data_IF_736308211403
#
_entry.id   IF_736308211403
#
_cell.length_a   1.000
_cell.length_b   1.000
_cell.length_c   1.000
_cell.angle_alpha   90.00
_cell.angle_beta   90.00
_cell.angle_gamma   90.00
#
_symmetry.space_group_name_H-M   'P 1'
#
loop_
_entity.id
_entity.type
_entity.pdbx_description
1 polymer ?
#
# COMPACT_ATOMS: atom_id res chain seq x y z
N UNK A 1 -3.51 -8.97 -26.35
CA UNK A 1 -4.12 -8.86 -24.74
C UNK A 1 -2.93 -9.55 -23.98
N UNK A 2 -2.40 -9.96 -22.98
CA UNK A 2 -1.97 -10.80 -22.18
C UNK A 2 -2.80 -11.77 -21.36
N UNK A 3 -2.75 -13.33 -22.09
CA UNK A 3 -3.59 -14.29 -21.19
C UNK A 3 -3.46 -14.41 -20.22
N UNK A 4 -2.20 -14.11 -19.79
CA UNK A 4 -1.67 -14.19 -17.99
C UNK A 4 -3.37 -13.39 -17.42
N UNK A 5 -2.77 -11.80 -17.50
CA UNK A 5 -3.39 -11.18 -17.22
C UNK A 5 -4.86 -11.03 -17.16
N UNK A 6 -5.37 -11.64 -18.22
CA UNK A 6 -7.07 -12.13 -18.50
C UNK A 6 -7.37 -12.92 -17.51
N UNK A 7 -6.44 -14.10 -17.14
CA UNK A 7 -6.67 -15.02 -16.44
C UNK A 7 -7.16 -14.74 -14.97
N UNK A 8 -6.19 -13.81 -14.46
CA UNK A 8 -5.77 -12.91 -12.96
C UNK A 8 -7.14 -12.28 -13.21
N UNK A 9 -7.49 -11.10 -14.21
CA UNK A 9 -9.02 -10.76 -13.87
C UNK A 9 -10.41 -11.52 -13.91
N UNK A 10 -10.23 -12.16 -14.77
CA UNK A 10 -11.47 -13.03 -14.50
C UNK A 10 -11.22 -14.31 -13.33
N UNK A 11 -10.18 -14.13 -12.35
CA UNK A 11 -10.55 -15.28 -11.26
C UNK A 11 -11.16 -14.01 -9.98
N UNK A 12 -10.32 -13.30 -10.22
CA UNK A 12 -10.48 -12.00 -9.51
C UNK A 12 -12.41 -11.57 -9.35
N UNK A 13 -12.41 -11.20 -10.68
CA UNK A 13 -13.79 -10.96 -10.71
C UNK A 13 -15.12 -12.38 -10.34
N UNK A 14 -15.02 -13.45 -10.46
CA UNK A 14 -15.44 -14.31 -10.35
C UNK A 14 -15.49 -14.24 -8.79
N UNK A 15 -14.04 -13.97 -8.40
CA UNK A 15 -14.69 -13.99 -6.73
C UNK A 15 -14.96 -13.01 -6.12
N UNK A 16 -15.78 -12.11 -6.70
CA UNK A 16 -16.65 -10.73 -6.48
C UNK A 16 -15.48 -9.52 -6.02
N UNK A 17 -14.27 -9.39 -6.16
CA UNK A 17 -13.12 -8.65 -5.39
C UNK A 17 -13.34 -7.00 -6.38
N UNK A 18 -13.99 -6.12 -5.54
CA UNK A 18 -14.34 -4.54 -6.24
C UNK A 18 -13.89 -4.34 -7.43
N UNK A 19 -12.72 -4.21 -7.08
CA UNK A 19 -11.55 -3.58 -8.40
C UNK A 19 -10.56 -4.64 -8.77
N UNK A 20 -10.98 -5.55 -9.09
CA UNK A 20 -10.50 -6.67 -10.08
C UNK A 20 -9.08 -6.52 -10.65
N UNK A 21 -9.43 -5.66 -11.68
CA UNK A 21 -8.55 -5.13 -12.56
C UNK A 21 -7.93 -4.67 -12.17
N UNK A 22 -8.20 -3.49 -11.59
CA UNK A 22 -6.59 -3.28 -10.61
C UNK A 22 -5.71 -3.80 -9.97
N UNK A 23 -6.68 -4.60 -9.04
CA UNK A 23 -5.78 -5.43 -8.24
C UNK A 23 -5.24 -6.78 -9.52
N UNK A 24 -4.92 -6.68 -10.22
CA UNK A 24 -4.73 -8.00 -11.21
C UNK A 24 -3.24 -6.68 -11.70
N UNK A 25 -3.47 -5.78 -12.14
CA UNK A 25 -2.74 -5.17 -12.99
C UNK A 25 -1.30 -4.66 -11.74
N UNK A 26 -1.62 -4.72 -10.32
CA UNK A 26 -0.56 -4.34 -9.66
C UNK A 26 0.02 -5.51 -8.96
N UNK A 27 -0.68 -6.93 -9.17
CA UNK A 27 -0.32 -8.41 -8.84
C UNK A 27 0.79 -8.47 -10.26
N UNK A 28 0.05 -8.34 -11.09
CA UNK A 28 0.85 -8.82 -12.38
C UNK A 28 2.43 -7.93 -12.42
N UNK A 29 2.38 -6.53 -12.43
CA UNK A 29 3.55 -5.92 -12.32
C UNK A 29 4.25 -6.30 -10.80
N UNK A 30 4.34 -6.07 -9.95
CA UNK A 30 4.65 -6.93 -8.84
C UNK A 30 5.73 -8.06 -8.88
N UNK A 31 5.07 -9.30 -9.79
CA UNK A 31 5.75 -10.38 -10.03
C UNK A 31 6.65 -10.02 -11.11
N UNK A 32 6.29 -9.44 -12.12
CA UNK A 32 6.89 -9.74 -13.62
C UNK A 32 7.51 -8.50 -13.79
N UNK A 33 7.77 -7.08 -12.80
CA UNK A 33 8.40 -5.97 -12.98
C UNK A 33 8.21 -5.05 -14.27
N UNK A 34 6.91 -6.10 -15.39
CA UNK A 34 6.89 -5.44 -16.26
C UNK A 34 5.14 -5.02 -16.73
N UNK A 35 4.33 -3.83 -17.28
CA UNK A 35 3.53 -3.43 -17.38
C UNK A 35 2.52 -4.80 -18.50
N UNK A 36 1.11 -5.09 -17.90
CA UNK A 36 0.49 -6.38 -18.64
C UNK A 36 0.47 -5.64 -20.18
N UNK A 37 -0.13 -4.97 -20.68
CA UNK A 37 -0.13 -4.16 -21.54
C UNK A 37 0.93 -4.38 -22.89
N UNK A 38 2.44 -4.17 -21.96
CA UNK A 38 3.31 -4.44 -23.38
C UNK A 38 4.17 -5.46 -23.39
N UNK A 39 3.56 -6.56 -22.30
CA UNK A 39 4.29 -7.76 -22.14
C UNK A 39 3.55 -8.94 -22.90
N UNK A 40 4.50 -10.05 -23.27
CA UNK A 40 4.29 -11.24 -23.71
C UNK A 40 3.94 -12.24 -23.21
N UNK A 41 4.10 -12.02 -21.97
CA UNK A 41 3.45 -12.72 -21.17
C UNK A 41 4.65 -13.78 -19.87
N UNK A 42 4.21 -13.67 -18.67
CA UNK A 42 5.05 -14.39 -17.91
C UNK A 42 5.68 -15.43 -17.94
N UNK A 43 6.69 -15.47 -17.24
CA UNK A 43 7.83 -16.75 -17.36
C UNK A 43 6.98 -17.90 -16.65
N UNK A 44 7.14 -19.15 -16.63
CA UNK A 44 6.31 -20.28 -15.90
C UNK A 44 6.30 -19.99 -14.21
N UNK A 45 7.38 -19.51 -13.77
CA UNK A 45 7.85 -19.36 -12.64
C UNK A 45 6.76 -18.41 -12.24
N UNK A 46 7.31 -17.11 -12.66
CA UNK A 46 6.01 -15.89 -12.26
C UNK A 46 5.05 -16.33 -12.35
N UNK A 47 4.09 -17.25 -13.48
CA UNK A 47 2.67 -17.69 -13.13
C UNK A 47 2.44 -17.69 -12.18
N UNK A 48 3.12 -18.55 -11.86
CA UNK A 48 2.94 -19.98 -10.65
C UNK A 48 2.72 -18.80 -9.81
N UNK A 49 3.95 -17.78 -8.89
CA UNK A 49 3.68 -16.74 -8.36
C UNK A 49 1.99 -15.88 -8.02
N UNK A 50 1.97 -15.73 -9.53
CA UNK A 50 0.60 -14.83 -10.02
C UNK A 50 -0.64 -16.09 -9.48
N UNK A 51 -0.65 -17.08 -10.19
CA UNK A 51 -1.89 -17.91 -9.08
C UNK A 51 -1.73 -17.87 -7.43
N UNK A 52 -0.80 -18.22 -7.09
CA UNK A 52 -0.85 -18.17 -5.35
C UNK A 52 -0.98 -17.03 -5.18
N UNK A 53 -0.89 -15.79 -5.42
CA UNK A 53 -1.38 -14.13 -5.13
C UNK A 53 -2.90 -14.02 -5.15
N UNK A 54 -3.24 -14.52 -6.87
CA UNK A 54 -5.03 -14.48 -7.47
C UNK A 54 -5.39 -15.00 -6.07
N UNK A 55 -5.06 -16.39 -5.91
CA UNK A 55 -6.33 -17.36 -4.64
C UNK A 55 -5.81 -16.63 -3.39
N UNK A 56 -4.97 -15.69 -2.74
CA UNK A 56 -4.61 -15.17 -2.05
C UNK A 56 -6.27 -14.09 -1.57
N UNK A 57 -5.70 -13.13 -2.90
CA UNK A 57 -6.58 -12.04 -2.81
C UNK A 57 -7.89 -12.31 -3.06
N UNK A 58 -8.35 -13.69 -3.91
CA UNK A 58 -9.80 -13.99 -4.16
C UNK A 58 -10.02 -14.45 -2.45
N UNK A 59 -9.73 -14.92 -1.48
CA UNK A 59 -9.69 -15.31 -0.01
C UNK A 59 -9.77 -13.82 0.43
N UNK A 60 -10.06 -12.81 -0.10
CA UNK A 60 -10.02 -11.37 0.71
C UNK A 60 -8.52 -10.94 0.97
N UNK A 61 -7.38 -11.53 1.09
CA UNK A 61 -6.55 -10.88 1.61
C UNK A 61 -6.07 -9.63 0.94
N UNK A 62 -6.10 -8.09 1.92
CA UNK A 62 -6.15 -7.02 1.38
C UNK A 62 -4.74 -7.26 0.11
N UNK A 63 -5.17 -6.62 -1.03
CA UNK A 63 -3.96 -5.68 -2.45
C UNK A 63 -2.42 -5.39 -1.59
N UNK A 64 -2.74 -4.83 -0.33
CA UNK A 64 -1.26 -4.15 -0.08
C UNK A 64 -0.62 -5.22 0.95
N UNK A 65 -1.04 -6.20 1.68
CA UNK A 65 -0.75 -7.14 2.48
C UNK A 65 0.09 -7.63 1.28
N UNK A 66 -0.70 -8.37 0.38
CA UNK A 66 0.31 -9.10 -0.81
C UNK A 66 1.15 -8.16 -1.52
N UNK A 67 1.54 -7.06 -1.58
CA UNK A 67 2.99 -6.96 -2.39
C UNK A 67 3.80 -6.03 -1.54
N UNK A 68 3.56 -5.76 0.08
CA UNK A 68 4.37 -5.83 1.29
C UNK A 68 4.64 -4.87 1.14
N UNK A 69 4.11 -3.01 0.26
CA UNK A 69 4.00 -1.63 0.25
C UNK A 69 2.59 -1.10 -0.43
N UNK A 70 2.83 -0.31 0.43
CA UNK A 70 2.07 1.01 -0.31
C UNK A 70 2.33 2.24 -0.23
N UNK A 71 1.80 3.45 -1.30
CA UNK A 71 2.47 4.63 -1.33
C UNK A 71 1.65 5.55 -0.23
N UNK A 72 2.06 6.41 0.12
CA UNK A 72 1.28 7.34 0.43
C UNK A 72 1.67 9.10 0.67
N UNK A 73 1.22 9.88 0.03
CA UNK A 73 1.52 10.81 -0.07
C UNK A 73 2.65 11.04 -1.23
N UNK A 74 3.60 11.52 -0.91
CA UNK A 74 5.57 11.37 -1.58
C UNK A 74 6.37 9.96 -1.50
N UNK A 75 5.67 9.28 -0.61
CA UNK A 75 6.56 7.96 -0.13
C UNK A 75 5.76 6.84 -0.38
N UNK A 76 6.15 5.66 -0.08
CA UNK A 76 6.20 3.99 0.12
C UNK A 76 6.40 3.75 1.68
N UNK A 77 5.46 3.32 1.82
CA UNK A 77 5.58 2.10 3.64
C UNK A 77 4.99 1.20 3.44
N UNK A 78 6.04 0.32 4.03
CA UNK A 78 5.69 -1.22 4.23
C UNK A 78 4.77 -1.08 4.96
N UNK A 79 3.94 -2.25 4.50
CA UNK A 79 2.68 -2.92 5.21
C UNK A 79 2.42 -4.25 5.63
N UNK A 80 1.56 -4.97 6.09
CA UNK A 80 1.49 -6.09 6.62
C UNK A 80 0.40 -6.31 7.32
N UNK A 81 0.33 -7.78 8.30
CA UNK A 81 -0.61 -7.97 8.99
C UNK A 81 0.20 -6.91 10.25
N UNK A 82 -0.95 -6.92 11.15
CA UNK A 82 -0.70 -6.08 12.09
C UNK A 82 -1.06 -4.58 12.25
N UNK A 83 -0.98 -4.13 11.08
CA UNK A 83 -1.40 -2.39 10.86
C UNK A 83 -2.43 -2.31 9.58
N UNK A 84 -3.02 -1.50 9.82
CA UNK A 84 -4.16 -0.64 9.17
C UNK A 84 -3.34 0.22 7.85
N UNK A 85 -3.73 -0.77 6.66
CA UNK A 85 -3.55 -0.34 5.24
C UNK A 85 -3.96 1.52 5.11
N UNK A 86 -2.78 2.58 4.94
CA UNK A 86 -3.23 3.66 4.88
C UNK A 86 -3.61 4.39 3.59
N UNK A 87 -4.90 5.01 4.02
CA UNK A 87 -6.21 5.48 2.97
C UNK A 87 -5.94 6.95 2.63
N UNK A 88 -6.89 7.13 1.28
CA UNK A 88 -6.49 8.55 0.92
C UNK A 88 -7.30 9.36 1.99
N UNK A 89 -8.24 9.04 2.66
CA UNK A 89 -8.67 9.61 3.51
C UNK A 89 -7.41 10.62 4.52
N UNK A 90 -6.75 9.36 5.13
CA UNK A 90 -5.59 9.70 5.89
C UNK A 90 -4.27 10.49 5.21
N UNK A 91 -4.70 10.92 3.98
CA UNK A 91 -3.20 11.84 3.39
C UNK A 91 -4.16 13.34 3.60
N UNK A 92 -5.67 13.13 3.10
CA UNK A 92 -6.41 14.90 3.69
C UNK A 92 -5.70 14.79 5.25
N UNK A 93 -5.90 14.45 6.01
CA UNK A 93 -5.39 14.63 7.79
C UNK A 93 -3.99 14.58 7.60
N UNK A 94 -3.03 14.15 6.87
CA UNK A 94 -2.05 14.57 7.07
C UNK A 94 -1.39 15.83 6.37
N UNK A 95 -2.03 16.43 4.98
CA UNK A 95 -2.09 17.69 4.79
C UNK A 95 -2.48 18.41 5.44
N UNK A 96 -3.77 18.42 6.09
CA UNK A 96 -4.74 19.19 6.94
C UNK A 96 -3.24 19.90 8.23
N UNK A 97 -2.54 18.86 8.70
CA UNK A 97 -1.70 18.81 9.65
C UNK A 97 -0.46 19.51 9.34
N UNK A 98 0.00 19.34 8.16
CA UNK A 98 1.22 20.12 7.74
C UNK A 98 1.19 21.27 7.46
N UNK A 99 -0.30 21.49 6.59
CA UNK A 99 -0.76 23.33 6.37
C UNK A 99 -0.50 24.30 7.70
N UNK A 100 -1.40 23.05 8.65
CA UNK A 100 -1.25 23.72 9.99
C UNK A 100 -0.08 24.39 11.14
N UNK A 101 1.33 23.55 10.49
CA UNK A 101 2.21 23.31 11.36
C UNK A 101 3.24 24.16 10.25
N UNK A 102 3.17 24.53 9.29
CA UNK A 102 4.16 25.10 8.42
C UNK A 102 4.65 26.35 8.62
N UNK A 103 4.07 27.16 9.71
CA UNK A 103 4.73 28.05 10.22
C UNK A 103 5.51 28.42 11.51
N UNK A 104 5.13 27.18 12.18
CA UNK A 104 5.84 26.59 13.32
C UNK A 104 7.28 26.05 13.52
N UNK A 105 8.22 27.40 13.74
CA UNK A 105 9.50 26.56 14.04
C UNK A 105 10.24 25.43 14.35
N UNK A 106 9.35 24.88 15.24
CA UNK A 106 9.66 23.25 16.05
C UNK A 106 8.35 22.77 16.71
N UNK A 107 7.27 22.31 16.25
CA UNK A 107 6.59 21.74 16.66
C UNK A 107 6.98 20.73 17.17
N UNK A 108 5.87 20.42 17.95
CA UNK A 108 6.03 18.57 18.73
C UNK A 108 4.52 18.10 18.36
N UNK A 109 4.67 16.91 17.37
CA UNK A 109 3.89 15.96 17.25
C UNK A 109 3.89 14.49 17.78
N UNK A 110 2.65 14.38 18.31
CA UNK A 110 2.28 12.85 18.67
C UNK A 110 1.08 12.23 17.54
N UNK A 111 1.68 10.99 17.20
CA UNK A 111 0.76 10.30 16.51
C UNK A 111 0.20 9.30 17.19
N UNK A 112 -0.77 9.52 17.43
CA UNK A 112 -0.91 8.32 18.75
C UNK A 112 -1.92 7.18 17.85
N UNK A 113 -1.74 5.75 18.31
CA UNK A 113 -2.40 4.67 17.05
C UNK A 113 -1.96 4.88 15.99
N UNK A 114 -0.17 5.31 16.10
CA UNK A 114 0.41 5.80 14.69
C UNK A 114 0.03 4.51 13.60
N UNK A 115 -0.16 3.22 13.87
CA UNK A 115 0.29 1.80 13.09
C UNK A 115 1.35 2.07 11.96
N UNK A 116 1.33 2.01 10.84
CA UNK A 116 2.48 2.21 9.92
C UNK A 116 3.42 3.57 9.80
N UNK A 117 2.61 4.05 11.05
CA UNK A 117 3.05 5.64 11.24
C UNK A 117 2.87 6.77 9.93
N UNK A 118 2.14 6.39 9.00
CA UNK A 118 1.88 7.17 7.90
C UNK A 118 1.14 8.85 8.09
N UNK A 119 1.16 8.98 9.23
CA UNK A 119 0.47 11.14 9.54
C UNK A 119 2.05 11.09 9.41
N UNK A 120 2.13 10.15 10.68
CA UNK A 120 3.71 10.88 11.59
C UNK A 120 5.11 11.26 10.75
N UNK A 121 4.96 10.22 9.76
CA UNK A 121 6.09 9.97 8.63
C UNK A 121 6.08 11.15 7.49
N UNK A 122 4.77 11.34 7.26
CA UNK A 122 4.58 12.69 6.31
C UNK A 122 4.49 14.02 6.64
N UNK A 123 4.16 14.23 8.17
CA UNK A 123 4.41 15.20 8.97
C UNK A 123 6.07 15.28 8.70
N UNK A 124 7.11 14.94 9.67
CA UNK A 124 8.14 14.94 9.67
C UNK A 124 9.45 14.72 8.42
N UNK A 125 8.81 14.49 7.25
CA UNK A 125 9.20 15.05 5.77
C UNK A 125 8.67 16.00 5.56
N UNK A 126 7.64 16.67 5.65
CA UNK A 126 6.80 18.09 4.90
C UNK A 126 7.47 19.46 5.84
N UNK A 127 7.74 19.11 7.13
CA UNK A 127 7.86 19.94 8.59
C UNK A 127 9.46 20.11 9.09
N UNK A 128 10.29 20.41 8.20
CA UNK A 128 11.81 20.62 8.82
C UNK A 128 11.94 21.21 10.38
N UNK A 129 12.00 20.44 11.26
CA UNK A 129 12.57 21.30 12.19
C UNK A 129 11.04 20.37 13.45
N UNK A 130 10.23 19.35 12.97
CA UNK A 130 9.44 19.14 13.36
C UNK A 130 9.76 17.68 14.91
N UNK A 131 9.45 17.30 15.56
CA UNK A 131 9.86 16.41 16.23
C UNK A 131 8.40 15.86 16.52
N UNK A 132 8.47 14.15 16.33
CA UNK A 132 7.33 13.65 15.52
C UNK A 132 7.64 12.25 16.62
N UNK A 133 6.41 12.27 17.42
CA UNK A 133 6.94 11.17 18.39
C UNK A 133 5.54 9.98 18.09
N UNK A 134 5.64 8.74 16.94
CA UNK A 134 4.33 7.54 17.04
C UNK A 134 4.72 6.59 18.07
N UNK A 135 3.19 6.63 18.11
CA UNK A 135 3.17 5.70 19.67
C UNK A 135 2.02 5.03 19.18
N UNK A 136 2.53 3.46 19.16
CA UNK A 136 1.54 2.30 19.07
C UNK A 136 1.38 1.38 20.20
N UNK A 137 0.20 0.51 20.06
CA UNK A 137 0.40 -0.45 20.94
C UNK A 137 0.55 -1.58 20.46
N UNK A 138 0.28 -1.98 19.52
CA UNK A 138 0.31 -3.18 18.94
C UNK A 138 2.14 -3.36 18.64
N UNK A 139 2.34 -4.48 19.01
CA UNK A 139 4.02 -5.34 18.99
C UNK A 139 3.71 -5.51 17.56
N UNK A 140 2.47 -5.76 16.52
CA UNK A 140 2.56 -6.57 15.43
C UNK A 140 2.92 -5.44 14.27
N UNK A 141 2.56 -4.10 14.93
CA UNK A 141 3.05 -2.90 14.21
C UNK A 141 4.24 -2.59 14.16
N UNK A 142 5.12 -2.99 14.70
CA UNK A 142 6.41 -2.85 14.94
C UNK A 142 7.45 -3.96 14.00
N UNK A 143 8.29 -2.97 12.92
CA UNK A 143 9.12 -3.43 12.01
C UNK A 143 10.03 -4.27 12.89
#
# INVERSE_FOLDING_TARGET
MNAAYQKLCARLIMAGVPDARFDAAQLYTFVTGRDHRLDDGPTAEEASRLQVLAERRAGREPLQYLLGEWDFLDFTLKVGRGVLCPRADSEVVCETAIELLKDSEAPVVYDLCAGTGCLGLGIARAVPGAKVTCVELSHDAWP
#
